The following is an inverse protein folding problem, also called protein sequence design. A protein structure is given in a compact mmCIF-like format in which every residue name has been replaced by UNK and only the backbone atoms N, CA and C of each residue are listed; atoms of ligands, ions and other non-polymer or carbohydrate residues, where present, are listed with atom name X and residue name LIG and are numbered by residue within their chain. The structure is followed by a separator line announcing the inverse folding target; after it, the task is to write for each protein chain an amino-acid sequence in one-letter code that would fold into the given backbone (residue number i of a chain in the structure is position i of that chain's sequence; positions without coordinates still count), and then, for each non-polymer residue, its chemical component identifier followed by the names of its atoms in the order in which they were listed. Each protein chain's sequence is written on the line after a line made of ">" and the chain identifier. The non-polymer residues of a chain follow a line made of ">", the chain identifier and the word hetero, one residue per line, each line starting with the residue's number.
data_IF_403094291089
#
_entry.id   IF_403094291089
#
_cell.length_a   1.000
_cell.length_b   1.000
_cell.length_c   1.000
_cell.angle_alpha   90.00
_cell.angle_beta   90.00
_cell.angle_gamma   90.00
#
_symmetry.space_group_name_H-M   'P 1'
#
loop_
_entity.id
_entity.type
_entity.pdbx_description
1 polymer ?
#
# COMPACT_ATOMS: atom_id res chain seq x y z
N UNK A 1 -10.91 43.57 28.90
CA UNK A 1 -10.79 42.57 29.60
C UNK A 1 -10.30 41.42 28.45
N UNK A 2 -9.93 40.56 28.82
CA UNK A 2 -9.29 39.44 27.81
C UNK A 2 -10.55 38.37 27.32
N UNK A 3 -10.35 38.52 25.27
CA UNK A 3 -11.71 38.07 24.96
C UNK A 3 -11.10 36.82 24.16
N UNK A 4 -10.93 35.82 24.75
CA UNK A 4 -10.36 33.98 24.21
C UNK A 4 -10.32 34.21 22.65
N UNK A 5 -11.76 34.44 22.24
CA UNK A 5 -12.83 34.29 21.06
C UNK A 5 -12.12 35.18 19.92
N UNK A 6 -11.81 36.77 20.46
CA UNK A 6 -11.45 37.39 19.58
C UNK A 6 -9.93 36.79 19.15
N UNK A 7 -8.89 36.94 20.45
CA UNK A 7 -7.78 36.12 19.85
C UNK A 7 -7.52 35.28 19.18
N UNK A 8 -8.35 34.21 19.96
CA UNK A 8 -8.19 32.77 18.65
C UNK A 8 -8.69 33.43 16.88
N UNK A 9 -9.42 34.22 16.89
CA UNK A 9 -10.07 34.32 15.80
C UNK A 9 -8.96 35.53 14.68
N UNK A 10 -8.07 36.12 16.17
CA UNK A 10 -7.08 36.77 14.97
C UNK A 10 -5.39 35.98 14.75
N UNK A 11 -5.36 35.08 15.92
CA UNK A 11 -4.61 34.09 15.58
C UNK A 11 -4.98 33.75 14.34
N UNK A 12 -6.12 32.74 14.07
CA UNK A 12 -6.44 32.44 13.22
C UNK A 12 -6.10 32.95 11.80
N UNK A 13 -6.70 33.89 11.41
CA UNK A 13 -6.45 34.57 10.89
C UNK A 13 -4.65 35.07 9.67
N UNK A 14 -4.22 34.81 11.06
CA UNK A 14 -2.65 35.17 11.09
C UNK A 14 -2.09 34.04 10.68
N UNK A 15 -2.68 32.95 10.91
CA UNK A 15 -2.00 31.61 10.23
C UNK A 15 -2.65 30.85 9.18
N UNK A 16 -3.34 31.62 8.98
CA UNK A 16 -4.19 31.28 7.69
C UNK A 16 -3.65 32.00 6.61
N UNK A 17 -2.91 33.27 6.78
CA UNK A 17 -2.07 34.14 5.55
C UNK A 17 -0.51 33.99 5.79
N UNK A 18 -0.07 33.09 6.57
CA UNK A 18 1.54 32.98 6.77
C UNK A 18 1.89 31.29 6.76
N UNK A 19 0.69 30.48 6.37
CA UNK A 19 1.05 29.18 6.26
C UNK A 19 0.00 28.79 5.06
N UNK A 20 0.41 27.38 4.50
CA UNK A 20 -0.28 26.72 3.24
C UNK A 20 -1.07 25.67 3.84
N UNK A 21 -1.54 25.81 5.38
CA UNK A 21 -2.65 24.84 5.37
C UNK A 21 -3.78 24.89 5.32
N UNK A 22 -4.09 23.70 4.55
CA UNK A 22 -5.28 23.62 4.63
C UNK A 22 -6.73 23.96 5.38
N UNK A 23 -7.89 24.61 5.32
CA UNK A 23 -9.00 25.03 6.48
C UNK A 23 -9.06 23.94 7.28
N UNK A 24 -8.84 22.72 7.44
CA UNK A 24 -9.29 21.66 8.21
C UNK A 24 -8.23 21.87 9.19
N UNK A 25 -6.73 21.77 8.63
CA UNK A 25 -5.84 21.38 9.95
C UNK A 25 -5.62 22.76 11.07
N UNK A 26 -6.24 24.08 10.51
CA UNK A 26 -6.49 25.22 10.71
C UNK A 26 -7.15 24.84 12.52
N UNK A 27 -8.32 23.82 11.77
CA UNK A 27 -9.52 23.96 12.73
C UNK A 27 -8.55 22.96 13.81
N UNK A 28 -7.79 21.98 13.28
CA UNK A 28 -7.34 20.74 14.32
C UNK A 28 -6.50 21.50 15.15
N UNK A 29 -6.01 23.16 14.73
CA UNK A 29 -4.56 23.61 15.66
C UNK A 29 -5.03 24.42 16.27
N UNK A 30 -6.66 25.26 15.89
CA UNK A 30 -7.64 25.76 17.05
C UNK A 30 -8.05 24.63 18.26
N UNK A 31 -8.35 23.85 17.93
CA UNK A 31 -8.61 22.85 19.26
C UNK A 31 -7.99 22.82 19.79
N UNK A 32 -6.74 22.30 19.56
CA UNK A 32 -5.40 21.83 20.20
C UNK A 32 -5.31 23.21 21.16
N UNK A 33 -5.13 24.58 20.35
CA UNK A 33 -4.38 25.79 21.03
C UNK A 33 -5.45 26.01 22.31
N UNK A 34 -7.04 25.84 21.81
CA UNK A 34 -8.20 26.28 23.37
C UNK A 34 -8.02 25.31 24.02
N UNK A 35 -7.85 23.69 23.99
CA UNK A 35 -7.27 22.53 24.88
C UNK A 35 -5.71 22.91 25.72
N UNK A 36 -5.45 23.17 25.05
CA UNK A 36 -3.87 23.59 25.72
C UNK A 36 -4.04 25.19 26.48
N UNK A 37 -4.97 25.90 25.87
CA UNK A 37 -5.17 26.83 26.71
C UNK A 37 -5.81 26.81 28.33
N UNK A 38 -7.04 26.18 28.27
CA UNK A 38 -7.43 25.85 28.71
C UNK A 38 -6.60 24.50 30.14
N UNK A 39 -5.66 23.89 30.15
CA UNK A 39 -5.03 23.05 30.82
C UNK A 39 -3.69 24.36 31.40
N UNK A 40 -3.58 24.92 30.44
CA UNK A 40 -2.53 26.15 31.46
C UNK A 40 -3.26 27.11 32.05
N UNK A 41 -4.37 27.41 31.86
CA UNK A 41 -5.01 28.16 32.38
C UNK A 41 -5.79 27.61 34.19
N UNK A 42 -5.15 26.12 34.30
CA UNK A 42 -5.98 24.55 35.10
C UNK A 42 -4.53 24.99 35.95
N UNK A 43 -3.60 25.05 35.34
CA UNK A 43 -2.11 24.94 35.68
C UNK A 43 -1.54 26.07 36.51
N UNK A 44 -1.70 27.41 35.75
CA UNK A 44 -1.09 28.97 36.29
C UNK A 44 -2.45 29.47 36.18
N UNK A 45 -3.40 29.47 37.50
CA UNK A 45 -4.60 30.61 37.91
C UNK A 45 -3.94 31.74 37.89
N UNK A 46 -3.24 32.03 38.95
CA UNK A 46 -2.30 33.54 38.53
C UNK A 46 -1.94 34.11 37.79
N UNK A 47 -1.44 33.42 36.53
CA UNK A 47 -0.97 33.87 35.28
C UNK A 47 -1.55 35.12 34.55
N UNK A 48 -2.12 36.05 34.11
CA UNK A 48 -3.07 36.94 33.58
C UNK A 48 -3.45 36.00 32.13
N UNK A 49 -4.57 35.79 31.58
CA UNK A 49 -4.92 34.70 30.52
C UNK A 49 -4.10 35.24 29.38
N UNK A 50 -4.06 36.82 28.93
CA UNK A 50 -3.05 37.03 27.98
C UNK A 50 -2.08 36.34 27.93
N UNK A 51 -1.15 36.33 28.95
CA UNK A 51 0.40 36.00 28.97
C UNK A 51 -0.35 34.32 29.03
N UNK A 52 -1.19 33.68 29.52
CA UNK A 52 -1.30 32.15 28.94
C UNK A 52 -1.56 31.90 27.57
N UNK A 53 -2.12 32.89 27.00
CA UNK A 53 -2.41 32.37 25.17
C UNK A 53 -1.31 32.80 24.70
N UNK A 54 -0.51 33.68 24.74
CA UNK A 54 0.97 34.10 24.29
C UNK A 54 1.90 32.66 24.31
N UNK A 55 2.21 32.41 25.87
CA UNK A 55 2.66 31.28 25.99
C UNK A 55 2.36 29.76 25.04
N UNK A 56 1.02 29.54 24.98
CA UNK A 56 0.70 28.65 24.48
C UNK A 56 0.42 28.80 23.31
N UNK A 57 0.39 30.00 22.24
CA UNK A 57 1.12 30.18 20.85
C UNK A 57 2.61 30.45 20.64
N UNK A 58 3.10 30.36 21.91
CA UNK A 58 4.85 29.78 21.47
C UNK A 58 5.17 28.28 21.32
N UNK A 59 4.49 28.16 22.33
CA UNK A 59 4.67 26.41 22.35
C UNK A 59 4.30 25.73 21.12
N UNK A 60 3.38 26.19 20.24
CA UNK A 60 2.38 25.23 19.30
C UNK A 60 3.62 25.83 18.34
N UNK A 61 4.36 27.07 18.12
CA UNK A 61 5.60 27.13 17.07
C UNK A 61 5.23 27.96 16.01
N UNK A 62 6.00 28.07 15.35
CA UNK A 62 5.85 28.90 14.01
C UNK A 62 4.67 28.27 13.07
N UNK A 63 3.86 28.60 12.65
CA UNK A 63 2.77 28.31 11.64
C UNK A 63 3.88 27.69 10.12
N UNK A 64 5.09 28.29 9.91
CA UNK A 64 5.65 27.45 8.77
C UNK A 64 6.08 26.35 9.07
N UNK A 65 6.79 26.17 10.54
CA UNK A 65 7.34 25.18 10.37
C UNK A 65 6.39 23.83 10.87
N UNK A 66 5.20 24.30 11.58
CA UNK A 66 3.88 23.60 11.56
C UNK A 66 3.35 23.00 10.11
N UNK A 67 3.40 23.89 9.43
CA UNK A 67 3.00 23.55 7.53
C UNK A 67 3.86 22.66 6.88
N UNK A 68 4.77 23.35 7.60
CA UNK A 68 6.45 21.23 6.67
C UNK A 68 6.53 20.35 7.31
N UNK A 69 5.81 19.91 9.21
CA UNK A 69 5.43 18.83 9.64
C UNK A 69 3.69 18.04 8.97
N UNK A 70 3.01 19.16 8.91
CA UNK A 70 1.86 18.55 8.12
C UNK A 70 1.96 18.69 6.90
N UNK A 71 2.59 18.94 6.29
CA UNK A 71 2.70 18.59 4.31
C UNK A 71 3.77 17.09 4.53
N UNK A 72 4.93 16.78 5.81
CA UNK A 72 5.73 15.66 5.94
C UNK A 72 4.37 14.50 6.38
N UNK A 73 3.39 14.88 7.04
CA UNK A 73 2.70 14.15 7.25
C UNK A 73 1.03 13.41 6.23
N UNK A 74 0.99 14.44 5.54
CA UNK A 74 0.03 14.73 4.17
C UNK A 74 0.60 14.25 3.28
N UNK A 75 2.29 14.04 3.11
CA UNK A 75 2.32 13.20 2.12
C UNK A 75 1.82 11.81 1.37
N UNK A 76 1.27 11.72 0.84
CA UNK A 76 0.09 10.42 0.69
C UNK A 76 1.57 9.11 0.12
N UNK A 77 1.87 8.76 1.07
CA UNK A 77 2.41 7.44 1.59
C UNK A 77 2.29 6.01 0.69
N UNK A 78 0.76 6.40 0.95
CA UNK A 78 0.63 5.10 -0.37
C UNK A 78 0.83 5.39 -1.66
N UNK A 79 0.80 6.32 -2.76
CA UNK A 79 1.29 6.16 -3.73
C UNK A 79 2.55 6.47 -4.45
N UNK A 80 3.62 6.06 -3.76
CA UNK A 80 4.31 5.74 -3.99
C UNK A 80 4.77 4.09 -4.00
N UNK A 81 4.03 3.24 -3.11
CA UNK A 81 4.12 2.18 -2.13
C UNK A 81 3.07 1.12 -3.76
N UNK A 82 2.08 2.23 -4.37
CA UNK A 82 1.54 1.56 -5.09
C UNK A 82 1.78 1.37 -6.78
N UNK A 83 2.40 2.59 -6.53
CA UNK A 83 3.57 2.35 -8.15
C UNK A 83 4.59 1.46 -8.29
N UNK A 84 5.22 1.27 -6.76
CA UNK A 84 6.12 0.21 -7.14
C UNK A 84 5.54 -1.10 -6.67
N UNK A 85 4.09 -1.97 -6.36
CA UNK A 85 3.75 -2.79 -6.81
C UNK A 85 3.50 -2.41 -7.73
N UNK A 86 2.60 -1.52 -8.74
CA UNK A 86 2.25 -1.94 -10.25
C UNK A 86 3.78 -1.79 -11.22
N UNK A 87 4.66 -1.32 -10.81
CA UNK A 87 6.15 -1.41 -11.57
C UNK A 87 6.75 -2.82 -11.14
N UNK A 88 6.67 -3.49 -10.46
CA UNK A 88 6.90 -4.81 -9.96
C UNK A 88 5.94 -5.82 -10.35
N UNK A 89 4.65 -5.62 -10.86
CA UNK A 89 3.74 -6.42 -11.55
C UNK A 89 3.97 -6.05 -12.99
N UNK A 90 4.02 -5.05 -13.58
CA UNK A 90 4.42 -4.75 -15.06
C UNK A 90 5.87 -5.92 -15.55
N UNK A 91 7.25 -5.69 -14.20
CA UNK A 91 8.65 -6.12 -14.75
C UNK A 91 8.48 -7.56 -14.31
N UNK A 92 7.19 -8.22 -13.86
CA UNK A 92 7.14 -9.67 -13.70
C UNK A 92 6.55 -10.19 -14.78
N UNK A 93 6.29 -9.27 -15.73
CA UNK A 93 5.86 -10.25 -16.97
C UNK A 93 6.65 -10.60 -18.16
N UNK A 94 8.13 -9.75 -17.95
CA UNK A 94 9.02 -9.66 -18.45
C UNK A 94 10.59 -10.43 -18.20
N UNK A 95 10.27 -11.34 -17.06
CA UNK A 95 11.06 -12.07 -16.30
C UNK A 95 10.77 -13.40 -15.93
N UNK A 96 11.41 -14.39 -15.92
CA UNK A 96 11.17 -16.27 -16.20
C UNK A 96 10.31 -15.98 -14.57
N UNK A 97 9.22 -16.86 -14.74
CA UNK A 97 8.61 -17.31 -13.66
C UNK A 97 9.34 -18.37 -12.34
N UNK A 98 10.02 -19.71 -13.27
CA UNK A 98 10.27 -20.02 -12.83
C UNK A 98 11.51 -20.73 -13.40
N UNK A 99 12.56 -21.33 -12.63
CA UNK A 99 14.13 -21.58 -12.71
C UNK A 99 14.01 -23.30 -12.98
N UNK A 100 13.98 -23.53 -14.01
CA UNK A 100 14.54 -25.46 -13.77
C UNK A 100 16.16 -25.25 -13.59
N UNK A 101 16.34 -26.61 -12.52
CA UNK A 101 17.75 -26.87 -12.14
C UNK A 101 17.72 -28.32 -12.11
N UNK A 102 18.77 -28.74 -13.04
CA UNK A 102 19.12 -30.09 -12.97
C UNK A 102 19.92 -31.03 -12.20
N UNK A 103 19.76 -32.50 -11.25
CA UNK A 103 20.62 -33.04 -11.14
C UNK A 103 21.59 -33.79 -11.44
N UNK A 104 22.66 -34.06 -11.54
CA UNK A 104 23.34 -34.89 -12.61
C UNK A 104 23.65 -34.50 -13.87
N UNK A 105 24.96 -33.41 -13.86
CA UNK A 105 25.18 -33.45 -15.50
C UNK A 105 26.55 -34.48 -15.93
N UNK A 106 26.05 -35.17 -16.71
CA UNK A 106 26.44 -36.28 -17.51
C UNK A 106 26.29 -36.00 -18.75
N UNK A 107 25.07 -35.70 -19.63
CA UNK A 107 24.96 -36.08 -20.28
C UNK A 107 23.90 -35.40 -21.74
N UNK A 108 23.45 -33.72 -21.46
CA UNK A 108 23.15 -32.96 -22.52
C UNK A 108 23.77 -31.53 -22.59
N UNK A 109 23.25 -31.05 -23.70
CA UNK A 109 24.10 -30.02 -24.72
C UNK A 109 23.58 -28.19 -23.46
N UNK A 110 25.20 -27.37 -23.32
CA UNK A 110 24.36 -26.53 -22.58
C UNK A 110 22.62 -25.69 -23.51
N UNK A 111 22.47 -25.57 -24.59
CA UNK A 111 21.59 -25.03 -25.74
C UNK A 111 20.12 -25.14 -25.33
N UNK A 112 19.96 -26.75 -24.85
CA UNK A 112 18.73 -27.29 -24.72
C UNK A 112 18.18 -27.07 -23.16
N UNK A 113 19.28 -26.58 -21.68
CA UNK A 113 19.08 -25.64 -20.83
C UNK A 113 18.78 -24.79 -20.60
N UNK A 114 19.32 -23.65 -21.90
CA UNK A 114 18.52 -22.59 -21.93
C UNK A 114 17.71 -22.28 -22.00
N UNK A 115 16.83 -22.82 -22.98
CA UNK A 115 14.98 -23.17 -23.64
C UNK A 115 14.28 -23.60 -22.48
N UNK A 116 14.45 -24.62 -21.90
CA UNK A 116 13.88 -25.10 -21.26
C UNK A 116 13.28 -24.39 -19.55
N UNK A 117 14.52 -23.95 -18.87
CA UNK A 117 14.65 -22.98 -17.96
C UNK A 117 14.23 -21.40 -18.00
N UNK A 118 13.23 -20.90 -18.96
CA UNK A 118 12.82 -19.54 -18.81
C UNK A 118 11.45 -19.40 -19.00
N UNK A 119 10.01 -19.98 -18.70
CA UNK A 119 9.43 -19.97 -18.49
C UNK A 119 8.14 -18.14 -18.24
N UNK A 120 8.44 -17.19 -19.49
CA UNK A 120 7.92 -16.42 -19.04
C UNK A 120 6.66 -16.10 -18.67
N UNK A 121 5.82 -14.76 -17.74
CA UNK A 121 4.46 -15.47 -17.40
C UNK A 121 3.47 -15.25 -18.76
N UNK A 122 3.84 -14.15 -19.83
CA UNK A 122 3.24 -14.26 -20.92
C UNK A 122 3.14 -15.35 -21.45
N UNK A 123 4.55 -16.13 -21.68
CA UNK A 123 4.57 -17.29 -22.54
C UNK A 123 4.14 -18.35 -21.70
N UNK A 124 3.69 -18.44 -20.48
CA UNK A 124 2.70 -19.48 -20.32
C UNK A 124 1.46 -19.02 -20.25
N UNK A 125 0.76 -18.14 -20.34
CA UNK A 125 -0.20 -17.79 -20.70
C UNK A 125 -0.79 -17.97 -21.58
N UNK A 126 0.54 -17.70 -22.81
CA UNK A 126 -0.09 -17.33 -24.71
C UNK A 126 0.37 -18.41 -24.93
N UNK A 127 1.17 -19.43 -24.55
CA UNK A 127 0.79 -21.05 -24.48
C UNK A 127 -0.59 -21.48 -24.29
N UNK A 128 -1.14 -21.77 -22.73
CA UNK A 128 -2.15 -21.99 -22.53
C UNK A 128 -3.24 -21.33 -23.60
N UNK A 129 -2.80 -20.02 -24.34
CA UNK A 129 -4.08 -19.63 -25.26
C UNK A 129 -3.74 -20.17 -26.71
N UNK A 130 -2.88 -20.29 -27.18
CA UNK A 130 -2.49 -20.52 -28.48
C UNK A 130 -2.23 -22.22 -28.34
N UNK A 131 -1.69 -23.05 -27.71
CA UNK A 131 -1.77 -24.56 -27.55
C UNK A 131 -3.61 -24.74 -27.24
N UNK A 132 -4.06 -25.46 -27.91
CA UNK A 132 -5.22 -26.16 -27.90
C UNK A 132 -4.88 -27.16 -27.30
N UNK A 133 -4.75 -27.29 -25.96
CA UNK A 133 -4.72 -28.64 -24.90
C UNK A 133 -5.82 -29.67 -25.72
N UNK A 134 -5.50 -30.61 -25.48
CA UNK A 134 -6.89 -31.92 -26.02
C UNK A 134 -7.48 -32.25 -25.08
N UNK A 135 -6.84 -31.35 -23.82
CA UNK A 135 -7.58 -31.42 -22.58
C UNK A 135 -8.09 -29.84 -22.51
N UNK A 136 -9.42 -29.01 -23.36
CA UNK A 136 -9.60 -27.81 -22.70
C UNK A 136 -10.14 -27.80 -21.12
N UNK A 137 -10.66 -28.56 -20.45
CA UNK A 137 -10.54 -28.15 -19.28
C UNK A 137 -9.82 -28.01 -18.40
N UNK A 138 -8.40 -28.76 -18.26
CA UNK A 138 -7.07 -28.14 -17.74
C UNK A 138 -6.65 -27.07 -18.31
N UNK A 139 -6.22 -26.39 -19.63
CA UNK A 139 -6.11 -25.43 -19.65
C UNK A 139 -7.00 -24.02 -19.35
N UNK A 140 -8.16 -24.23 -19.00
CA UNK A 140 -9.51 -23.33 -19.00
C UNK A 140 -8.98 -23.22 -16.98
N UNK A 141 -8.60 -24.41 -16.02
CA UNK A 141 -8.18 -24.16 -15.12
C UNK A 141 -6.87 -23.55 -14.74
N UNK A 142 -5.80 -23.94 -15.45
CA UNK A 142 -4.84 -23.35 -15.58
C UNK A 142 -4.47 -21.95 -15.49
N UNK A 143 -5.26 -21.60 -17.26
CA UNK A 143 -5.08 -20.08 -17.22
C UNK A 143 -6.60 -19.66 -16.34
N UNK A 144 -7.48 -19.88 -15.53
CA UNK A 144 -7.93 -18.93 -14.37
C UNK A 144 -6.92 -19.01 -13.25
N UNK A 145 -6.27 -19.88 -13.08
CA UNK A 145 -5.34 -19.67 -11.73
C UNK A 145 -4.29 -18.75 -12.05
N UNK A 146 -4.22 -18.29 -13.38
CA UNK A 146 -2.47 -17.39 -13.84
C UNK A 146 -3.59 -16.18 -13.68
N UNK A 147 -4.83 -15.92 -14.49
CA UNK A 147 -5.48 -15.16 -15.02
C UNK A 147 -6.15 -14.37 -13.92
N UNK A 148 -7.09 -15.05 -12.98
CA UNK A 148 -7.89 -15.19 -12.00
C UNK A 148 -7.13 -14.05 -10.53
N UNK A 149 -5.93 -14.10 -10.73
CA UNK A 149 -5.07 -13.32 -9.70
C UNK A 149 -5.16 -12.06 -10.18
N UNK A 150 -5.06 -11.61 -11.41
CA UNK A 150 -4.17 -10.23 -11.82
C UNK A 150 -5.80 -9.53 -11.97
N UNK A 151 -6.60 -10.23 -11.27
CA UNK A 151 -8.01 -9.02 -11.85
C UNK A 151 -8.19 -8.42 -10.32
N UNK A 152 -8.10 -8.38 -9.35
CA UNK A 152 -8.02 -7.74 -8.45
C UNK A 152 -7.06 -6.48 -8.38
N UNK A 153 -5.81 -6.84 -8.97
CA UNK A 153 -4.41 -5.67 -9.17
C UNK A 153 -5.18 -4.90 -9.94
N UNK A 154 -5.59 -4.93 -11.21
CA UNK A 154 -5.91 -4.39 -12.20
C UNK A 154 -7.37 -3.18 -11.57
N UNK A 155 -7.89 -3.93 -10.76
CA UNK A 155 -9.49 -3.49 -10.14
C UNK A 155 -9.00 -2.09 -9.28
N UNK A 156 -7.72 -2.24 -8.55
CA UNK A 156 -7.13 -1.11 -8.12
C UNK A 156 -7.33 0.35 -9.04
N UNK A 157 -6.72 0.62 -10.28
CA UNK A 157 -6.72 1.37 -10.89
C UNK A 157 -8.60 2.03 -10.60
N UNK A 158 -9.65 1.50 -11.02
CA UNK A 158 -10.50 2.03 -10.86
C UNK A 158 -11.33 2.17 -9.33
N UNK A 159 -10.62 2.06 -8.25
CA UNK A 159 -10.98 1.87 -7.51
C UNK A 159 -10.03 2.98 -6.39
N UNK A 160 -8.62 3.67 -7.48
CA UNK A 160 -8.22 4.91 -7.10
C UNK A 160 -9.00 6.11 -7.54
N UNK A 161 -9.45 5.74 -8.91
CA UNK A 161 -10.45 6.88 -9.91
C UNK A 161 -11.61 7.40 -8.75
N UNK A 162 -12.54 6.03 -8.48
CA UNK A 162 -13.35 6.56 -7.98
C UNK A 162 -14.04 5.19 -7.22
N UNK A 163 -14.08 5.16 -6.19
CA UNK A 163 -15.13 4.43 -5.63
C UNK A 163 -15.46 3.89 -4.00
N UNK A 164 -16.82 4.17 -3.63
CA UNK A 164 -17.31 3.27 -2.80
C UNK A 164 -16.08 2.79 -1.79
N UNK A 165 -16.80 2.96 -0.09
CA UNK A 165 -16.01 1.97 0.91
C UNK A 165 -15.75 0.44 0.45
N UNK A 166 -17.04 0.00 0.41
CA UNK A 166 -17.41 -1.79 0.57
C UNK A 166 -16.02 -2.12 -0.32
N UNK A 167 -16.13 -1.73 -1.65
CA UNK A 167 -15.43 -2.13 -2.53
C UNK A 167 -13.46 -2.37 -2.11
N UNK A 168 -13.68 -1.36 -1.29
CA UNK A 168 -11.55 -1.24 -1.15
C UNK A 168 -11.27 -2.26 -0.17
N UNK A 169 -12.57 -2.39 0.85
CA UNK A 169 -12.45 -3.25 1.91
C UNK A 169 -12.01 -4.76 1.41
N UNK A 170 -12.79 -4.86 0.28
CA UNK A 170 -12.85 -6.03 -0.29
C UNK A 170 -11.62 -6.25 -1.39
N UNK A 171 -11.26 -5.44 -1.62
CA UNK A 171 -9.93 -5.48 -2.43
C UNK A 171 -8.52 -5.71 -1.77
N UNK A 172 -8.65 -5.27 -0.51
CA UNK A 172 -7.78 -5.04 0.62
C UNK A 172 -7.35 -6.23 1.17
N UNK A 173 -8.64 -6.90 1.49
CA UNK A 173 -8.44 -8.57 1.89
C UNK A 173 -7.90 -9.96 0.80
N UNK A 174 -8.74 -9.24 -0.40
CA UNK A 174 -8.19 -10.49 -1.71
C UNK A 174 -7.05 -10.06 -2.20
N UNK A 175 -6.13 -9.11 -2.21
CA UNK A 175 -5.13 -8.87 -2.91
C UNK A 175 -3.90 -9.23 -1.52
N UNK A 176 -4.44 -8.72 -0.26
CA UNK A 176 -3.56 -9.48 0.86
C UNK A 176 -3.64 -10.97 0.90
N UNK A 177 -4.61 -11.25 0.96
CA UNK A 177 -4.67 -12.93 1.19
C UNK A 177 -3.73 -13.67 -0.17
N UNK A 178 -3.83 -13.19 -1.39
CA UNK A 178 -3.28 -13.68 -2.87
C UNK A 178 -2.16 -13.25 -2.36
N UNK A 179 -1.30 -12.09 -2.07
CA UNK A 179 0.30 -12.00 -1.68
C UNK A 179 0.77 -12.57 -0.91
N UNK A 180 -0.04 -13.45 0.42
CA UNK A 180 0.29 -14.07 1.76
C UNK A 180 0.54 -15.53 1.05
N UNK A 181 -0.55 -15.80 0.22
CA UNK A 181 -0.85 -17.37 -0.17
C UNK A 181 0.59 -17.47 -1.03
N UNK A 182 0.36 -16.56 -2.42
CA UNK A 182 1.56 -16.60 -3.05
C UNK A 182 3.22 -16.52 -2.77
N UNK A 183 3.38 -15.59 -1.84
CA UNK A 183 4.42 -15.91 -1.33
C UNK A 183 4.86 -17.23 -0.20
N UNK A 184 3.83 -17.60 0.30
CA UNK A 184 4.00 -18.92 1.38
C UNK A 184 3.84 -20.00 -0.10
N UNK A 185 3.53 -20.37 -1.29
CA UNK A 185 3.48 -21.66 -1.96
C UNK A 185 5.00 -21.30 -2.59
N UNK A 186 5.07 -20.09 -2.78
CA UNK A 186 7.14 -20.05 -3.56
C UNK A 186 8.40 -20.36 -1.96
N UNK A 187 7.74 -20.10 -1.36
CA UNK A 187 8.66 -20.62 0.05
C UNK A 187 8.59 -22.21 0.39
N UNK A 188 7.24 -23.05 -0.01
CA UNK A 188 7.47 -24.21 0.32
C UNK A 188 7.61 -24.59 -1.13
N UNK A 189 8.08 -24.35 -2.20
CA UNK A 189 8.46 -24.62 -3.54
C UNK A 189 10.04 -24.68 -3.16
N UNK A 190 10.64 -23.48 -2.78
CA UNK A 190 11.86 -23.31 -2.43
C UNK A 190 12.50 -24.07 -0.97
N UNK A 191 11.88 -24.69 -0.02
CA UNK A 191 12.25 -26.35 0.75
C UNK A 191 11.42 -27.33 0.16
N UNK A 192 10.94 -27.57 -0.42
CA UNK A 192 10.02 -28.98 -0.77
C UNK A 192 9.95 -28.53 -2.55
N UNK A 193 11.53 -28.83 -3.34
CA UNK A 193 11.02 -28.72 -5.08
C UNK A 193 10.77 -30.32 -5.23
N UNK A 194 9.37 -29.68 -5.97
CA UNK A 194 8.60 -30.87 -6.98
C UNK A 194 9.69 -31.62 -7.87
N UNK A 195 9.60 -33.11 -7.76
CA UNK A 195 10.37 -33.68 -8.94
C UNK A 195 9.83 -33.80 -10.38
N UNK A 196 9.46 -33.13 -10.97
CA UNK A 196 9.06 -33.50 -12.41
C UNK A 196 9.93 -34.72 -13.32
N UNK A 197 9.34 -35.67 -13.48
CA UNK A 197 10.07 -36.58 -14.92
C UNK A 197 9.94 -35.81 -15.60
N UNK A 198 11.38 -35.99 -16.20
CA UNK A 198 11.97 -35.62 -17.45
C UNK A 198 12.63 -36.72 -18.07
N UNK A 199 11.59 -37.04 -19.20
CA UNK A 199 12.79 -38.63 -20.22
C UNK A 199 13.44 -39.45 -19.27
N UNK A 200 13.27 -40.74 -20.06
CA UNK A 200 14.06 -42.13 -19.40
C UNK A 200 15.24 -41.77 -18.03
N UNK A 201 14.71 -41.45 -17.24
CA UNK A 201 16.21 -40.90 -16.06
C UNK A 201 16.20 -40.12 -15.42
N UNK A 202 15.73 -39.00 -15.99
CA UNK A 202 16.32 -37.40 -15.49
C UNK A 202 14.86 -36.94 -14.97
N UNK A 203 15.22 -36.09 -13.88
CA UNK A 203 14.73 -35.46 -12.49
C UNK A 203 15.22 -33.90 -12.76
N UNK A 204 14.17 -33.29 -13.03
CA UNK A 204 13.87 -31.93 -13.02
C UNK A 204 13.35 -31.20 -11.65
N UNK A 205 14.06 -30.05 -11.47
CA UNK A 205 13.67 -29.45 -9.70
C UNK A 205 13.07 -27.93 -10.56
N UNK A 206 11.80 -28.06 -10.41
CA UNK A 206 11.57 -26.15 -10.76
C UNK A 206 11.28 -25.27 -9.31
N UNK A 207 12.48 -24.17 -9.35
CA UNK A 207 11.89 -23.25 -8.33
C UNK A 207 11.66 -22.04 -8.74
N UNK A 208 10.85 -21.12 -7.59
CA UNK A 208 10.40 -20.07 -8.54
C UNK A 208 12.00 -18.94 -8.56
N UNK A 209 11.22 -18.66 -9.90
CA UNK A 209 12.15 -17.62 -10.06
C UNK A 209 11.78 -16.23 -10.32
N UNK A 210 12.54 -15.00 -10.34
CA UNK A 210 12.49 -13.48 -10.14
C UNK A 210 10.84 -12.85 -10.73
N UNK A 211 10.39 -13.55 -11.45
CA UNK A 211 9.29 -13.11 -12.03
C UNK A 211 7.96 -13.41 -11.10
N UNK A 212 8.23 -14.64 -10.66
CA UNK A 212 7.14 -15.17 -9.07
C UNK A 212 7.44 -14.39 -8.26
N UNK A 213 8.59 -14.08 -7.89
CA UNK A 213 8.65 -13.32 -6.54
C UNK A 213 8.04 -11.71 -6.83
N UNK A 214 8.88 -11.36 -7.89
CA UNK A 214 8.50 -10.11 -8.42
C UNK A 214 6.37 -9.82 -8.60
N UNK A 215 6.33 -11.04 -8.97
CA UNK A 215 4.38 -11.15 -9.46
C UNK A 215 3.67 -11.23 -7.91
N UNK A 216 4.41 -11.88 -6.97
CA UNK A 216 3.91 -12.22 -5.50
C UNK A 216 3.83 -10.48 -4.86
N UNK A 217 5.20 -10.33 -4.44
CA UNK A 217 5.55 -8.95 -3.88
C UNK A 217 4.55 -7.91 -4.35
N UNK A 218 4.38 -7.69 -5.89
CA UNK A 218 3.11 -6.58 -6.16
C UNK A 218 1.90 -6.68 -5.53
N UNK A 219 1.04 -7.47 -5.42
CA UNK A 219 -0.12 -7.89 -4.20
C UNK A 219 0.17 -7.23 -3.00
N UNK A 220 1.20 -7.69 -2.03
CA UNK A 220 1.33 -7.40 -1.33
C UNK A 220 1.63 -5.65 -0.87
N UNK A 221 2.31 -5.15 -1.91
CA UNK A 221 2.31 -3.54 -1.94
C UNK A 221 1.26 -3.32 -2.20
N UNK A 222 0.09 -3.73 -3.38
CA UNK A 222 -0.99 -3.10 -3.60
C UNK A 222 -2.02 -3.28 -2.36
N UNK A 223 -1.70 -3.93 -1.58
CA UNK A 223 -2.45 -4.50 -0.59
C UNK A 223 -1.96 -3.11 0.88
N UNK A 224 -0.90 -2.96 0.92
CA UNK A 224 -0.03 -2.04 1.83
C UNK A 224 -0.56 -0.57 2.04
N UNK A 225 -0.60 -0.38 0.00
CA UNK A 225 -0.90 1.10 -0.25
C UNK A 225 -2.26 1.09 0.12
N UNK A 226 -3.20 0.32 -0.30
CA UNK A 226 -4.69 0.32 -0.17
C UNK A 226 -4.99 0.58 1.22
N UNK A 227 -3.93 -0.18 2.55
CA UNK A 227 -3.80 0.23 3.96
C UNK A 227 -3.82 1.56 4.27
N UNK A 228 -2.31 1.82 3.69
CA UNK A 228 -2.00 2.99 4.01
C UNK A 228 -3.34 4.09 3.48
N UNK A 229 -3.84 4.23 2.37
CA UNK A 229 -4.81 5.34 1.95
C UNK A 229 -6.10 4.55 3.15
N UNK A 230 -6.45 4.01 3.72
CA UNK A 230 -7.22 3.63 4.69
C UNK A 230 -7.06 4.93 5.78
N UNK A 231 -5.63 4.41 6.27
CA UNK A 231 -5.55 4.94 7.73
C UNK A 231 -5.46 6.57 6.96
N UNK A 232 -4.94 7.26 5.93
CA UNK A 232 -5.45 8.54 5.75
C UNK A 232 -6.34 9.30 5.67
N UNK A 233 -7.47 8.12 4.83
CA UNK A 233 -8.40 8.35 5.38
C UNK A 233 -9.66 8.44 6.78
N UNK A 234 -9.73 7.67 7.77
CA UNK A 234 -9.31 7.84 9.33
C UNK A 234 -9.05 9.20 9.54
N UNK A 235 -7.94 9.06 9.32
CA UNK A 235 -7.02 10.93 10.00
C UNK A 235 -7.96 12.14 8.91
N UNK A 236 -8.90 12.12 8.15
CA UNK A 236 -9.66 12.82 7.47
C UNK A 236 -11.11 12.66 7.77
N UNK A 237 -11.56 11.72 8.33
CA UNK A 237 -12.79 11.52 8.87
C UNK A 237 -13.57 13.03 9.16
N UNK A 238 -14.69 13.32 8.77
CA UNK A 238 -14.77 14.71 9.74
C UNK A 238 -15.27 14.91 11.11
N UNK A 239 -14.40 16.01 11.85
CA UNK A 239 -14.69 16.02 12.88
C UNK A 239 -15.97 15.79 13.46
N UNK A 240 -16.21 15.07 14.61
CA UNK A 240 -17.57 14.43 15.40
C UNK A 240 -17.84 15.64 15.68
N UNK A 241 -19.49 16.10 15.68
CA UNK A 241 -19.63 17.61 16.21
C UNK A 241 -19.70 17.30 17.20
N UNK A 242 -18.98 18.38 18.12
CA UNK A 242 -18.54 18.43 19.42
C UNK A 242 -20.14 18.68 20.60
N UNK A 243 -21.05 18.97 19.41
CA UNK A 243 -21.88 19.03 19.93
C UNK A 243 -23.09 18.28 20.95
N UNK A 244 -22.50 17.33 21.58
CA UNK A 244 -23.26 16.24 21.73
C UNK A 244 -22.43 16.00 23.59
N UNK A 245 -21.51 16.34 24.16
CA UNK A 245 -21.15 15.82 25.18
C UNK A 245 -21.26 16.85 26.24
N UNK A 246 -22.12 17.93 26.09
CA UNK A 246 -21.89 18.93 27.42
C UNK A 246 -23.31 18.56 27.72
N UNK A 247 -24.69 18.21 27.51
CA UNK A 247 -25.74 18.16 28.26
C UNK A 247 -25.46 16.27 29.27
#
# INVERSE_FOLDING_TARGET
>A
MFELEAEVTQWRRKVERSSSLSPREVDELEDHLRARFELEREMTPERPPARAFNTVCAELGEAAALSKEFAKAGRRRWRPVLAAGWAMFAVSFFLPISRMAWVDSGALHPDLVALVGSQRPYELLWTLITMGTTDAVLAVWIGAAVLLPNLPLLMTLPALLGSRRPARRWLLRVLGAMGVVNLGLGMFRVFSPSPFPYDEGAVAFSTPGAGYWLWSASFALAAAALWLRGRSWAADGPAEPVAERAM
#
